data_IF_333647418572
#
_entry.id   IF_333647418572
#
_cell.length_a   1.000
_cell.length_b   1.000
_cell.length_c   1.000
_cell.angle_alpha   90.00
_cell.angle_beta   90.00
_cell.angle_gamma   90.00
#
_symmetry.space_group_name_H-M   'P 1'
#
loop_
_entity.id
_entity.type
_entity.pdbx_description
1 polymer ?
#
# COMPACT_ATOMS: atom_id res chain seq x y z
N UNK A 1 -21.09 10.76 3.31
CA UNK A 1 -20.66 11.75 2.27
C UNK A 1 -21.67 11.59 1.50
N UNK A 2 -21.78 12.69 0.77
CA UNK A 2 -22.47 12.40 -0.59
C UNK A 2 -21.62 11.94 -1.32
N UNK A 3 -22.27 11.51 -2.59
CA UNK A 3 -21.59 10.53 -3.68
C UNK A 3 -21.11 12.31 -4.63
N UNK A 4 -19.74 11.58 -5.21
CA UNK A 4 -19.05 12.93 -5.85
C UNK A 4 -18.51 12.22 -6.97
N UNK A 5 -18.52 13.52 -7.86
CA UNK A 5 -17.47 13.36 -9.49
C UNK A 5 -16.37 13.87 -8.94
N UNK A 6 -15.26 13.26 -9.70
CA UNK A 6 -14.12 13.81 -9.62
C UNK A 6 -13.03 13.08 -10.86
N UNK A 7 -12.03 13.41 -10.95
CA UNK A 7 -10.87 12.79 -11.50
C UNK A 7 -9.80 11.77 -10.96
N UNK A 8 -9.66 10.64 -11.39
CA UNK A 8 -8.89 9.84 -11.13
C UNK A 8 -7.27 9.25 -12.50
N UNK A 9 -6.44 9.43 -11.87
CA UNK A 9 -5.22 8.99 -12.89
C UNK A 9 -4.82 7.87 -12.43
N UNK A 10 -4.14 7.13 -13.35
CA UNK A 10 -3.56 5.83 -13.96
C UNK A 10 -2.28 6.10 -15.10
N UNK A 11 -1.50 4.93 -14.66
CA UNK A 11 -0.52 4.67 -15.32
C UNK A 11 -0.73 4.78 -17.24
N UNK A 12 -0.69 5.63 -17.84
CA UNK A 12 -0.77 5.60 -19.25
C UNK A 12 -0.18 4.45 -20.12
N UNK A 13 -1.14 4.44 -21.24
CA UNK A 13 -0.89 2.89 -21.69
C UNK A 13 -0.71 3.85 -22.98
N UNK A 14 0.95 4.04 -23.00
CA UNK A 14 2.41 4.24 -24.20
C UNK A 14 2.71 3.41 -25.00
N UNK A 15 3.39 3.44 -26.26
CA UNK A 15 4.21 2.74 -26.84
C UNK A 15 5.91 2.27 -26.31
N UNK A 16 5.67 3.21 -25.46
CA UNK A 16 7.08 2.78 -24.58
C UNK A 16 7.37 1.92 -23.74
N UNK A 17 6.38 1.88 -23.02
CA UNK A 17 6.05 0.69 -21.94
C UNK A 17 5.90 -0.40 -22.14
N UNK A 18 5.78 -1.20 -23.86
CA UNK A 18 6.34 -1.98 -24.71
C UNK A 18 7.76 -2.60 -24.85
N UNK A 19 8.55 -1.75 -24.91
CA UNK A 19 9.97 -1.79 -24.71
C UNK A 19 10.51 -1.60 -23.78
N UNK A 20 9.89 -0.57 -22.82
CA UNK A 20 11.16 -0.05 -21.58
C UNK A 20 9.98 0.06 -20.43
N UNK A 21 10.23 -0.60 -19.46
CA UNK A 21 9.07 -0.86 -18.05
C UNK A 21 9.34 0.91 -17.30
N UNK A 22 7.97 1.32 -17.50
CA UNK A 22 7.91 2.05 -15.97
C UNK A 22 9.04 2.24 -15.11
N UNK A 23 9.62 3.13 -14.69
CA UNK A 23 10.92 3.29 -13.51
C UNK A 23 10.64 4.65 -13.16
N UNK A 24 11.29 4.81 -11.54
CA UNK A 24 12.21 5.67 -11.46
C UNK A 24 13.18 5.81 -10.58
N UNK A 25 14.64 6.03 -10.97
CA UNK A 25 15.73 6.37 -10.55
C UNK A 25 15.62 7.15 -9.16
N UNK A 26 16.22 6.24 -7.94
CA UNK A 26 16.17 7.14 -6.48
C UNK A 26 18.14 7.73 -6.82
N UNK A 27 18.28 8.47 -6.66
CA UNK A 27 19.98 9.27 -6.25
C UNK A 27 20.23 9.67 -5.19
N UNK A 28 21.22 9.50 -5.06
CA UNK A 28 21.69 10.43 -3.81
C UNK A 28 21.57 12.32 -4.03
N UNK A 29 20.89 12.94 -2.90
CA UNK A 29 20.89 14.30 -2.90
C UNK A 29 21.83 15.43 -3.25
N UNK A 30 22.86 14.44 -3.18
CA UNK A 30 24.41 15.64 -3.62
C UNK A 30 24.62 15.15 -5.13
N UNK A 31 23.98 14.02 -6.04
CA UNK A 31 23.80 14.13 -7.13
C UNK A 31 23.03 14.00 -7.97
N UNK A 32 21.52 14.72 -7.74
CA UNK A 32 20.56 15.04 -8.23
C UNK A 32 21.09 16.42 -9.04
N UNK A 33 21.43 16.50 -10.38
CA UNK A 33 21.59 18.01 -10.98
C UNK A 33 20.34 18.83 -11.78
N UNK A 34 19.08 17.71 -11.77
CA UNK A 34 18.18 18.27 -12.50
C UNK A 34 18.61 18.13 -14.35
N UNK A 35 19.94 17.31 -14.65
CA UNK A 35 20.23 17.25 -15.82
C UNK A 35 19.50 16.49 -16.47
N UNK A 36 19.49 15.30 -15.87
CA UNK A 36 18.31 13.74 -16.34
C UNK A 36 17.16 13.53 -15.60
N UNK A 37 16.15 13.30 -17.37
CA UNK A 37 14.59 12.73 -16.63
C UNK A 37 15.36 11.70 -15.29
N UNK A 38 14.92 11.60 -14.68
CA UNK A 38 15.26 9.94 -13.67
C UNK A 38 13.60 9.62 -12.84
N UNK A 39 12.62 9.39 -14.32
CA UNK A 39 11.37 8.77 -14.00
C UNK A 39 11.20 8.87 -15.83
N UNK A 40 10.51 7.28 -16.25
CA UNK A 40 9.47 7.66 -17.57
C UNK A 40 8.52 7.35 -17.26
N UNK A 41 7.74 7.54 -16.33
CA UNK A 41 6.33 7.52 -15.44
C UNK A 41 5.53 8.52 -16.20
N UNK A 42 4.66 8.36 -16.82
CA UNK A 42 2.93 9.35 -17.25
C UNK A 42 1.99 8.73 -17.04
N UNK A 43 1.09 10.02 -16.59
CA UNK A 43 0.04 9.58 -16.09
C UNK A 43 -0.86 9.93 -16.87
N UNK A 44 -2.25 9.10 -17.03
CA UNK A 44 -3.28 9.67 -17.71
C UNK A 44 -4.87 10.41 -16.71
N UNK A 45 -4.85 10.97 -17.12
CA UNK A 45 -6.23 11.72 -16.38
C UNK A 45 -7.62 11.39 -16.56
N UNK A 46 -8.50 10.50 -15.70
CA UNK A 46 -10.00 10.34 -16.45
C UNK A 46 -10.60 10.95 -15.37
N UNK A 47 -11.75 11.61 -16.30
CA UNK A 47 -12.79 12.83 -15.92
C UNK A 47 -14.10 11.79 -15.77
N UNK A 48 -14.38 13.09 -15.01
CA UNK A 48 -15.98 12.53 -14.56
C UNK A 48 -16.27 11.26 -13.96
N UNK A 49 -15.15 11.07 -13.06
CA UNK A 49 -15.77 9.60 -12.21
C UNK A 49 -16.54 9.73 -11.30
N UNK A 50 -17.60 9.26 -10.76
CA UNK A 50 -18.54 8.92 -9.91
C UNK A 50 -18.11 7.90 -9.18
N UNK A 51 -17.79 9.05 -7.91
CA UNK A 51 -17.36 8.18 -6.53
C UNK A 51 -18.96 7.51 -5.34
N UNK A 52 -18.95 6.87 -5.41
CA UNK A 52 -20.48 6.40 -4.48
C UNK A 52 -19.81 5.96 -2.69
N UNK A 53 -20.97 6.83 -2.16
CA UNK A 53 -20.86 6.63 -0.71
C UNK A 53 -21.22 4.91 -0.32
N UNK A 54 -20.19 4.29 0.07
CA UNK A 54 -20.28 2.97 0.29
C UNK A 54 -21.02 2.77 1.80
N UNK A 55 -20.81 3.89 2.80
CA UNK A 55 -21.20 3.74 4.09
C UNK A 55 -22.27 3.06 4.49
N UNK A 56 -23.67 3.75 3.77
CA UNK A 56 -24.92 2.65 4.11
C UNK A 56 -25.07 1.53 3.46
N UNK A 57 -24.04 0.48 2.86
CA UNK A 57 -24.23 -0.39 2.48
C UNK A 57 -22.96 -1.23 2.63
N UNK A 58 -22.45 -1.02 3.72
CA UNK A 58 -20.56 -1.58 4.15
C UNK A 58 -21.06 -3.21 4.11
N UNK A 59 -22.42 -3.91 4.56
CA UNK A 59 -22.48 -5.22 4.52
C UNK A 59 -22.76 -5.84 3.40
N UNK A 60 -22.69 -5.46 2.38
CA UNK A 60 -22.60 -5.90 1.18
C UNK A 60 -20.72 -6.08 0.27
N UNK A 61 -20.47 -4.91 1.19
CA UNK A 61 -18.97 -5.27 0.67
C UNK A 61 -17.78 -6.37 1.53
N UNK A 62 -17.76 -7.52 1.34
CA UNK A 62 -17.36 -8.31 1.75
C UNK A 62 -15.64 -8.69 1.48
N UNK A 63 -14.69 -8.92 1.97
CA UNK A 63 -13.22 -9.36 1.29
C UNK A 63 -13.34 -10.73 0.16
N UNK A 64 -14.45 -11.56 0.20
CA UNK A 64 -14.77 -12.24 -0.83
C UNK A 64 -15.32 -12.49 -1.63
N UNK A 65 -16.29 -10.99 -2.11
CA UNK A 65 -17.17 -10.46 -2.77
C UNK A 65 -16.75 -9.51 -3.58
N UNK A 66 -15.97 -8.29 -3.38
CA UNK A 66 -15.43 -7.05 -3.24
C UNK A 66 -13.66 -7.83 -3.26
N UNK A 67 -13.24 -8.33 -2.57
CA UNK A 67 -11.65 -7.73 -2.37
C UNK A 67 -11.16 -7.02 -1.25
N UNK A 68 -12.32 -6.24 -0.53
CA UNK A 68 -12.02 -5.36 0.69
C UNK A 68 -13.03 -5.82 1.75
N UNK A 69 -13.04 -5.34 2.44
CA UNK A 69 -14.28 -5.11 3.48
C UNK A 69 -14.07 -3.69 4.75
N UNK A 70 -14.90 -2.91 4.97
CA UNK A 70 -15.24 -2.35 6.06
C UNK A 70 -15.56 -2.98 7.54
N UNK A 71 -14.51 -2.52 8.71
CA UNK A 71 -14.84 -3.38 9.82
C UNK A 71 -14.74 -2.11 10.55
N UNK A 72 -15.30 -1.67 11.72
CA UNK A 72 -15.43 -0.95 12.54
C UNK A 72 -14.68 -1.49 13.82
N UNK A 73 -13.55 -0.75 14.58
CA UNK A 73 -12.54 -1.27 15.32
C UNK A 73 -12.12 0.00 15.88
N UNK A 74 -12.08 -0.44 17.06
CA UNK A 74 -11.57 0.70 18.19
C UNK A 74 -10.01 0.32 18.52
N UNK A 75 -9.04 1.43 18.01
CA UNK A 75 -7.15 0.97 18.14
C UNK A 75 -7.10 2.20 19.35
N UNK A 76 -6.25 1.45 19.98
CA UNK A 76 -5.90 1.86 21.08
C UNK A 76 -4.87 3.48 21.01
N UNK A 77 -4.24 3.61 19.88
CA UNK A 77 -3.09 4.54 19.55
C UNK A 77 -3.41 4.63 18.17
N UNK A 78 -4.11 6.68 17.77
CA UNK A 78 -3.93 6.64 16.49
C UNK A 78 -2.89 7.45 16.21
N UNK A 79 -2.43 8.76 16.96
CA UNK A 79 -1.54 9.25 16.88
C UNK A 79 -0.64 9.09 15.61
N UNK A 80 -0.22 7.92 16.09
CA UNK A 80 1.56 7.40 15.38
C UNK A 80 2.62 8.31 15.18
N UNK A 81 2.67 9.37 16.34
CA UNK A 81 3.76 9.87 16.36
C UNK A 81 5.20 10.05 16.22
N UNK A 82 5.18 8.42 17.20
CA UNK A 82 7.06 7.68 17.49
C UNK A 82 6.85 6.57 17.18
N UNK A 83 8.08 5.82 16.95
CA UNK A 83 8.39 4.36 16.40
C UNK A 83 7.56 3.28 17.56
N UNK A 84 7.14 3.79 19.10
CA UNK A 84 6.62 2.98 19.43
C UNK A 84 4.91 2.69 19.40
N UNK A 85 4.68 4.16 19.08
CA UNK A 85 2.94 3.96 18.88
C UNK A 85 3.10 3.31 17.23
N UNK A 86 3.93 3.39 16.50
CA UNK A 86 3.79 2.50 15.03
C UNK A 86 4.09 1.10 14.87
N UNK A 87 5.11 0.73 16.62
CA UNK A 87 5.14 -0.80 16.22
C UNK A 87 3.86 -1.29 17.52
N UNK A 88 3.13 -0.69 17.97
CA UNK A 88 1.70 -0.90 18.57
C UNK A 88 0.45 -1.02 17.97
N UNK A 89 0.69 -0.03 16.77
CA UNK A 89 -0.44 -0.28 15.35
C UNK A 89 -0.26 -1.42 14.43
N UNK A 90 1.12 -1.77 14.66
CA UNK A 90 1.56 -2.75 13.90
C UNK A 90 0.96 -4.30 14.57
N UNK A 91 1.00 -4.36 15.83
CA UNK A 91 0.81 -5.46 16.66
C UNK A 91 -0.78 -5.33 16.77
N UNK A 92 -1.68 -4.72 17.10
CA UNK A 92 -2.77 -4.54 16.91
C UNK A 92 -3.64 -4.91 16.14
N UNK A 93 -3.00 -4.55 14.63
CA UNK A 93 -3.28 -4.47 13.55
C UNK A 93 -3.15 -6.47 12.81
N UNK A 94 -2.28 -6.89 13.36
CA UNK A 94 -1.91 -7.97 13.09
C UNK A 94 -2.92 -8.92 13.90
N UNK A 95 -3.32 -8.39 15.59
CA UNK A 95 -4.07 -9.38 16.19
C UNK A 95 -5.08 -9.26 15.87
N UNK A 96 -5.86 -8.25 15.33
CA UNK A 96 -6.85 -7.73 14.75
C UNK A 96 -7.19 -8.71 13.60
N UNK A 97 -6.20 -8.84 12.90
CA UNK A 97 -6.38 -9.75 11.66
C UNK A 97 -6.47 -11.12 12.18
N UNK A 98 -5.40 -11.61 12.53
CA UNK A 98 -5.50 -12.78 13.06
C UNK A 98 -6.43 -13.44 13.68
N UNK A 99 -7.31 -12.93 14.46
CA UNK A 99 -8.82 -12.61 14.89
C UNK A 99 -9.93 -12.75 13.86
N UNK A 100 -10.05 -11.89 13.19
CA UNK A 100 -10.95 -11.96 12.13
C UNK A 100 -10.70 -13.29 10.74
N UNK A 101 -9.61 -13.28 10.69
CA UNK A 101 -9.13 -14.23 9.51
C UNK A 101 -9.44 -15.86 10.26
N UNK A 102 -9.56 -15.47 11.34
CA UNK A 102 -8.81 -17.11 11.77
C UNK A 102 -7.41 -17.38 11.50
N UNK A 103 -6.60 -16.76 11.08
CA UNK A 103 -5.06 -16.80 10.70
C UNK A 103 -4.70 -17.66 11.72
N UNK A 104 -3.63 -18.86 10.66
CA UNK A 104 -3.06 -19.43 11.74
C UNK A 104 -1.64 -18.29 12.00
N UNK A 105 -1.31 -17.64 11.29
CA UNK A 105 -0.16 -16.38 11.44
C UNK A 105 -0.25 -15.25 10.75
N UNK A 106 0.01 -14.37 11.35
CA UNK A 106 -0.53 -12.99 10.59
C UNK A 106 0.99 -12.34 11.30
N UNK A 107 1.95 -11.20 9.31
CA UNK A 107 3.14 -10.50 10.30
C UNK A 107 2.54 -9.28 9.91
N UNK A 108 2.50 -8.32 10.22
CA UNK A 108 2.86 -6.99 10.03
C UNK A 108 3.81 -6.68 9.04
N UNK A 109 4.32 -6.65 7.99
CA UNK A 109 5.89 -6.46 7.17
C UNK A 109 5.70 -5.12 7.20
N UNK A 110 5.34 -4.61 6.68
CA UNK A 110 5.44 -2.97 7.02
C UNK A 110 4.05 -1.94 6.98
N UNK A 111 4.70 -0.89 7.35
CA UNK A 111 3.86 0.72 7.86
C UNK A 111 4.15 1.62 7.21
N UNK A 112 3.47 2.12 6.65
CA UNK A 112 3.68 3.47 5.61
C UNK A 112 2.40 4.47 6.83
N UNK A 113 3.50 5.57 7.15
CA UNK A 113 2.69 7.29 7.42
C UNK A 113 2.76 7.88 6.11
N UNK A 114 1.35 8.38 6.17
CA UNK A 114 1.28 9.13 4.95
C UNK A 114 0.41 10.45 5.36
N UNK A 115 0.65 11.84 4.93
CA UNK A 115 0.06 13.13 5.25
C UNK A 115 -0.60 13.48 3.74
N UNK A 116 -1.64 14.00 4.15
CA UNK A 116 -2.15 14.62 2.98
C UNK A 116 -1.88 15.92 3.11
N UNK A 117 -0.39 16.49 2.91
CA UNK A 117 -0.10 18.20 3.13
C UNK A 117 1.14 18.21 2.20
N UNK A 118 0.90 19.36 1.40
CA UNK A 118 2.10 19.54 0.28
C UNK A 118 3.36 19.25 0.85
N UNK A 119 4.40 18.20 -0.08
CA UNK A 119 5.52 17.66 0.08
C UNK A 119 6.59 19.13 -0.23
N UNK A 120 7.44 19.70 0.54
CA UNK A 120 8.44 20.70 0.20
C UNK A 120 9.96 20.17 0.22
N UNK A 121 9.90 18.81 0.77
CA UNK A 121 11.51 18.53 0.93
C UNK A 121 12.01 17.59 -0.42
N UNK A 122 13.15 17.89 -0.73
CA UNK A 122 13.95 17.59 -1.99
C UNK A 122 14.51 15.94 -2.09
N UNK A 123 14.69 15.84 -0.57
CA UNK A 123 15.41 14.64 0.05
C UNK A 123 15.12 14.06 1.16
N UNK A 124 15.03 12.78 1.36
CA UNK A 124 14.58 11.88 2.15
C UNK A 124 15.32 10.61 2.71
N UNK A 125 15.40 10.43 4.05
CA UNK A 125 16.00 9.24 4.69
C UNK A 125 15.48 8.14 4.42
N UNK A 126 15.74 7.01 3.64
CA UNK A 126 14.69 6.02 3.31
C UNK A 126 15.26 4.95 4.40
N UNK A 127 15.78 4.98 5.80
CA UNK A 127 15.79 4.49 6.61
C UNK A 127 15.01 5.00 7.80
N UNK A 128 14.58 5.99 7.41
CA UNK A 128 13.76 6.76 8.81
C UNK A 128 12.42 5.90 8.88
N UNK A 129 11.94 5.54 10.27
CA UNK A 129 10.38 4.46 10.54
C UNK A 129 9.73 5.45 10.56
N UNK A 130 9.93 6.66 10.58
CA UNK A 130 8.56 7.53 10.65
C UNK A 130 8.85 8.57 9.25
N UNK A 131 9.13 7.81 8.47
CA UNK A 131 9.28 8.91 7.14
C UNK A 131 8.07 9.24 6.71
N UNK A 132 7.16 10.11 6.26
CA UNK A 132 5.89 10.41 5.95
C UNK A 132 5.97 10.46 4.56
N UNK A 133 5.30 9.59 3.72
CA UNK A 133 5.23 9.65 2.64
C UNK A 133 4.07 10.70 1.60
N UNK A 134 4.27 10.86 0.84
CA UNK A 134 3.15 11.70 -0.12
C UNK A 134 1.58 11.24 0.00
N UNK A 135 0.25 11.99 -0.40
CA UNK A 135 -0.85 11.17 -0.63
C UNK A 135 0.11 10.23 -1.79
N UNK A 136 -0.96 9.43 -1.42
CA UNK A 136 -1.40 8.30 -2.57
C UNK A 136 -2.01 9.35 -4.23
N UNK A 137 -0.87 8.52 -5.00
CA UNK A 137 -1.28 9.80 -6.13
C UNK A 137 -1.15 8.70 -7.03
N UNK A 138 -2.28 8.86 -8.44
CA UNK A 138 -2.62 7.60 -9.09
C UNK A 138 -3.31 6.40 -8.81
N UNK A 139 -4.03 5.87 -9.29
CA UNK A 139 -4.65 4.45 -8.72
C UNK A 139 -3.54 3.51 -9.88
N UNK A 140 -3.18 2.42 -8.97
CA UNK A 140 -2.36 1.53 -9.30
C UNK A 140 -2.40 -0.15 -8.65
N UNK A 141 -2.06 -0.96 -8.89
CA UNK A 141 -2.18 -2.49 -8.94
C UNK A 141 -1.10 -2.81 -8.12
N UNK A 142 -0.65 -3.22 -6.85
CA UNK A 142 0.68 -3.23 -6.16
C UNK A 142 1.18 -4.78 -5.90
N UNK A 143 -0.08 -5.96 -6.53
CA UNK A 143 0.45 -6.81 -6.40
C UNK A 143 -0.35 -7.80 -7.82
N UNK A 144 0.61 -8.51 -8.32
CA UNK A 144 0.37 -9.46 -9.46
C UNK A 144 0.42 -11.24 -9.10
N UNK A 145 -0.23 -11.82 -9.88
CA UNK A 145 -0.25 -13.27 -9.63
C UNK A 145 1.80 -13.76 -9.47
N UNK A 146 2.18 -12.86 -10.25
CA UNK A 146 3.76 -13.15 -9.96
C UNK A 146 4.27 -12.13 -8.74
N UNK A 147 4.36 -11.32 -8.83
CA UNK A 147 4.92 -10.46 -7.50
C UNK A 147 4.91 -11.36 -6.31
N UNK A 148 3.01 -11.74 -6.33
CA UNK A 148 2.84 -12.09 -4.86
C UNK A 148 3.90 -13.58 -4.03
N UNK A 149 4.15 -14.39 -4.66
CA UNK A 149 4.98 -15.33 -4.48
C UNK A 149 6.50 -14.87 -3.97
N UNK A 150 7.13 -13.91 -4.59
CA UNK A 150 7.76 -12.88 -4.47
C UNK A 150 8.14 -12.71 -2.83
N UNK A 151 6.69 -11.34 -2.89
CA UNK A 151 7.03 -10.61 -1.97
C UNK A 151 6.69 -11.49 -0.50
N UNK A 152 6.25 -12.88 -0.55
CA UNK A 152 5.96 -13.74 0.39
C UNK A 152 7.37 -14.32 0.76
N UNK A 153 8.27 -14.65 -0.13
CA UNK A 153 9.31 -14.67 -0.11
C UNK A 153 10.57 -13.83 0.41
N UNK A 154 10.41 -13.10 0.27
CA UNK A 154 10.93 -11.62 0.93
C UNK A 154 10.61 -11.42 1.92
N UNK A 155 9.56 -11.16 2.48
CA UNK A 155 8.53 -10.49 3.72
C UNK A 155 8.46 -11.66 4.72
N UNK A 156 8.61 -12.70 5.07
CA UNK A 156 7.84 -13.83 5.93
C UNK A 156 9.39 -14.01 6.29
N UNK A 157 9.73 -14.40 7.86
CA UNK A 157 10.63 -15.31 8.50
C UNK A 157 10.79 -16.77 8.00
N UNK A 158 11.95 -17.07 8.00
CA UNK A 158 12.23 -18.44 7.77
C UNK A 158 11.42 -19.46 8.49
N UNK A 159 11.75 -19.55 9.76
CA UNK A 159 11.14 -20.07 10.67
C UNK A 159 9.36 -20.23 10.31
N UNK A 160 8.73 -19.04 10.12
CA UNK A 160 7.54 -18.99 9.22
C UNK A 160 7.17 -19.42 7.82
N UNK A 161 8.37 -19.96 6.81
CA UNK A 161 8.28 -19.77 5.85
C UNK A 161 8.39 -21.72 5.65
N UNK A 162 9.21 -22.12 6.76
CA UNK A 162 9.44 -23.61 7.12
C UNK A 162 7.86 -24.45 7.64
N UNK A 163 7.35 -23.12 8.13
CA UNK A 163 6.09 -24.17 8.76
C UNK A 163 5.11 -23.79 7.63
N UNK A 164 5.15 -22.94 7.01
CA UNK A 164 3.31 -22.56 6.31
C UNK A 164 3.88 -22.98 4.72
N UNK A 165 4.61 -23.05 4.23
CA UNK A 165 4.84 -23.05 2.76
C UNK A 165 4.57 -24.66 2.48
N UNK A 166 3.47 -24.88 2.75
CA UNK A 166 3.33 -26.29 2.44
C UNK A 166 1.82 -26.40 2.47
N UNK A 167 1.48 -27.90 1.60
CA UNK A 167 -0.05 -27.56 0.95
C UNK A 167 -0.96 -27.50 2.53
N UNK A 168 -2.49 -27.11 2.17
CA UNK A 168 -3.11 -26.51 3.28
C UNK A 168 -2.91 -25.59 4.01
N UNK A 169 -2.45 -24.36 3.99
CA UNK A 169 -2.14 -23.36 3.70
C UNK A 169 -2.65 -22.23 2.96
N UNK A 170 -3.11 -20.82 3.27
CA UNK A 170 -3.69 -20.08 2.29
C UNK A 170 -2.92 -19.06 2.19
N UNK A 171 -2.51 -18.16 1.81
CA UNK A 171 -1.48 -16.55 2.10
C UNK A 171 -2.49 -15.45 1.47
N UNK A 172 -2.83 -14.29 2.47
CA UNK A 172 -3.40 -13.37 1.90
C UNK A 172 -2.46 -12.17 2.04
N UNK A 173 -1.84 -11.39 1.16
CA UNK A 173 -1.50 -10.14 1.51
C UNK A 173 -2.87 -8.93 2.24
N UNK A 174 -2.83 -7.98 2.87
CA UNK A 174 -3.98 -7.23 3.37
C UNK A 174 -3.44 -5.93 3.78
N UNK A 175 -3.66 -5.13 3.06
CA UNK A 175 -3.04 -3.30 2.90
C UNK A 175 -3.87 -2.68 3.48
#
# INVERSE_FOLDING_TARGET
>A
MPDLVSQLEHLADIPLYKEEKPYVVLVAADKDDDSHELHNIRMETHENILFTDIRPQMKYYTIDTCGFEIVPHDMTSLELANPQQVATYKTETAQFLQRHFKAAYVQCYEARLRRNLPFVERAVDLNDAMLTERKAAGAHIDVTMKSGPDQIMHHLPEDAKAKYLKAGYRFRFVK
#
